data_IF_928171848790
#
_entry.id   IF_928171848790
#
_cell.length_a   1.000
_cell.length_b   1.000
_cell.length_c   1.000
_cell.angle_alpha   90.00
_cell.angle_beta   90.00
_cell.angle_gamma   90.00
#
_symmetry.space_group_name_H-M   'P 1'
#
loop_
_entity.id
_entity.type
_entity.pdbx_description
1 polymer ?
#
# COMPACT_ATOMS: atom_id res chain seq x y z
N UNK A 1 0.80 -18.72 -0.93
CA UNK A 1 -1.01 -18.33 -0.74
C UNK A 1 -1.15 -17.38 0.21
N UNK A 2 -0.98 -17.90 1.60
CA UNK A 2 -1.46 -17.81 2.68
C UNK A 2 -0.46 -16.38 3.31
N UNK A 3 0.74 -16.53 3.15
CA UNK A 3 1.98 -15.43 3.37
C UNK A 3 1.39 -14.12 2.51
N UNK A 4 1.34 -14.07 1.49
CA UNK A 4 0.86 -12.84 0.35
C UNK A 4 -0.44 -12.23 0.62
N UNK A 5 -1.62 -13.00 0.95
CA UNK A 5 -2.64 -12.87 2.06
C UNK A 5 -2.48 -11.94 2.99
N UNK A 6 -1.72 -12.35 4.11
CA UNK A 6 -1.08 -11.82 5.30
C UNK A 6 -0.43 -10.67 5.30
N UNK A 7 0.39 -10.15 4.32
CA UNK A 7 1.20 -9.28 3.89
C UNK A 7 0.55 -8.20 3.66
N UNK A 8 -0.68 -8.20 2.60
CA UNK A 8 -1.59 -7.16 2.60
C UNK A 8 -2.44 -6.89 3.82
N UNK A 9 -2.50 -8.04 4.48
CA UNK A 9 -3.69 -7.42 5.71
C UNK A 9 -2.96 -6.52 6.35
N UNK A 10 -1.24 -7.09 7.30
CA UNK A 10 -0.79 -6.40 7.78
C UNK A 10 -0.55 -4.99 7.34
N UNK A 11 -0.21 -4.60 6.22
CA UNK A 11 0.15 -3.07 5.24
C UNK A 11 -1.03 -2.83 5.40
N UNK A 12 -2.32 -3.06 4.79
CA UNK A 12 -3.51 -1.78 5.08
C UNK A 12 -3.71 -1.76 6.40
N UNK A 13 -3.31 -2.56 7.23
CA UNK A 13 -3.53 -2.38 9.02
C UNK A 13 -2.79 -0.82 9.31
N UNK A 14 -1.56 -1.11 9.15
CA UNK A 14 -0.05 -0.42 9.54
C UNK A 14 -0.61 0.82 8.66
N UNK A 15 -0.96 1.10 7.27
CA UNK A 15 -0.83 2.20 7.29
C UNK A 15 -2.65 2.99 7.59
N UNK A 16 -3.41 2.17 8.09
CA UNK A 16 -4.30 3.20 8.91
C UNK A 16 -4.36 3.22 9.37
N UNK A 17 -3.50 2.12 10.79
CA UNK A 17 -3.00 3.47 11.90
C UNK A 17 -2.16 4.42 11.80
N UNK A 18 -1.42 4.78 10.78
CA UNK A 18 -0.05 5.54 10.62
C UNK A 18 0.71 4.86 10.93
N UNK A 19 1.02 4.01 11.44
CA UNK A 19 2.17 3.23 11.73
C UNK A 19 3.35 2.81 10.60
N UNK A 20 3.84 4.25 10.26
CA UNK A 20 4.85 4.59 9.43
C UNK A 20 6.28 3.17 9.19
N UNK A 21 6.58 3.27 10.28
CA UNK A 21 8.00 2.08 10.93
C UNK A 21 7.55 0.60 10.52
N UNK A 22 6.21 0.56 11.21
CA UNK A 22 5.74 -1.12 10.70
C UNK A 22 5.20 -1.16 8.94
N UNK A 23 4.82 -0.17 8.50
CA UNK A 23 4.47 -0.59 6.55
C UNK A 23 5.81 -0.50 6.11
N UNK A 24 6.95 0.32 6.45
CA UNK A 24 8.25 0.42 6.09
C UNK A 24 8.87 -0.89 6.57
N UNK A 25 9.02 -1.52 7.60
CA UNK A 25 9.53 -3.23 7.67
C UNK A 25 8.85 -4.10 7.12
N UNK A 26 7.56 -3.72 6.53
CA UNK A 26 7.32 -4.77 5.43
C UNK A 26 8.36 -4.70 3.96
N UNK A 27 8.73 -3.77 3.35
CA UNK A 27 9.82 -3.57 2.26
C UNK A 27 11.07 -4.23 2.25
N UNK A 28 11.43 -5.04 1.61
CA UNK A 28 13.02 -5.11 1.77
C UNK A 28 13.82 -3.79 1.75
N UNK A 29 15.32 -3.60 1.63
CA UNK A 29 15.72 -2.50 1.67
C UNK A 29 16.02 -2.08 0.34
N UNK A 30 16.09 -2.61 -0.27
CA UNK A 30 16.03 -2.42 -1.87
C UNK A 30 15.43 -2.09 -2.74
N UNK A 31 13.74 -2.00 -1.65
CA UNK A 31 12.78 -2.59 -2.64
C UNK A 31 12.80 -0.74 -3.27
N UNK A 32 11.80 -1.19 -4.36
CA UNK A 32 11.32 0.37 -5.42
C UNK A 32 9.77 0.40 -5.54
N UNK A 33 9.25 1.46 -5.40
CA UNK A 33 8.01 1.72 -5.13
C UNK A 33 7.85 2.31 -6.60
N UNK A 34 7.14 2.56 -7.22
CA UNK A 34 6.79 3.35 -8.85
C UNK A 34 5.98 3.44 -8.83
N UNK A 35 5.61 4.75 -9.04
CA UNK A 35 4.47 5.88 -8.90
C UNK A 35 4.45 6.43 -10.58
N UNK A 36 3.06 7.32 -11.01
CA UNK A 36 3.18 8.10 -12.14
C UNK A 36 4.29 9.15 -11.80
N UNK A 37 4.15 9.48 -10.75
CA UNK A 37 4.96 10.67 -10.55
C UNK A 37 6.06 10.77 -10.00
N UNK A 38 6.52 9.84 -9.71
CA UNK A 38 8.28 9.27 -9.78
C UNK A 38 8.57 8.28 -8.83
N UNK A 39 9.58 7.33 -8.62
CA UNK A 39 10.51 6.72 -8.26
C UNK A 39 10.45 6.76 -6.82
N UNK A 40 10.38 5.81 -5.42
CA UNK A 40 10.63 5.73 -4.43
C UNK A 40 11.78 4.39 -4.30
N UNK A 41 13.18 4.77 -3.89
CA UNK A 41 13.92 3.85 -3.86
C UNK A 41 14.40 3.68 -1.98
N UNK A 42 14.25 2.28 -1.27
CA UNK A 42 14.75 2.17 -0.44
C UNK A 42 14.11 2.50 0.52
N UNK A 43 14.18 2.45 2.30
CA UNK A 43 13.52 2.72 3.27
C UNK A 43 13.07 4.37 3.51
N UNK A 44 13.90 5.10 3.33
CA UNK A 44 13.83 6.26 3.79
C UNK A 44 13.13 6.81 2.30
N UNK A 45 13.01 6.84 1.08
CA UNK A 45 12.06 7.55 0.26
C UNK A 45 10.95 7.06 -0.01
N UNK A 46 10.89 5.41 0.55
CA UNK A 46 9.25 4.76 0.87
C UNK A 46 8.72 5.24 1.72
N UNK A 47 9.39 5.69 3.12
CA UNK A 47 8.33 6.50 4.15
C UNK A 47 8.33 8.00 4.29
N UNK A 48 8.80 8.54 3.22
CA UNK A 48 8.65 9.90 2.90
C UNK A 48 7.48 9.43 1.99
N UNK A 49 7.37 8.88 0.83
CA UNK A 49 6.37 8.87 0.27
C UNK A 49 5.44 8.76 0.90
N UNK A 50 5.13 7.19 1.73
CA UNK A 50 3.95 6.84 2.52
C UNK A 50 3.74 8.44 3.62
N UNK A 51 4.33 9.00 4.01
CA UNK A 51 4.20 9.70 5.23
C UNK A 51 3.28 11.15 4.47
N UNK A 52 3.99 11.49 3.17
CA UNK A 52 3.75 12.16 2.47
C UNK A 52 2.26 12.13 1.79
N UNK A 53 1.65 10.96 1.51
CA UNK A 53 0.62 10.88 0.67
C UNK A 53 -0.69 10.39 1.99
N UNK A 54 -0.20 9.80 2.92
CA UNK A 54 -1.25 9.93 4.09
C UNK A 54 -1.42 11.44 4.68
N UNK A 55 -0.29 12.57 4.68
CA UNK A 55 -0.31 13.85 5.11
C UNK A 55 -1.48 14.72 4.94
N UNK A 56 -1.76 14.43 3.52
CA UNK A 56 -3.23 14.92 2.84
C UNK A 56 -4.24 14.31 3.23
N UNK A 57 -4.68 13.36 3.94
CA UNK A 57 -5.68 13.05 5.23
C UNK A 57 -6.11 13.04 6.68
N UNK A 58 -6.90 13.98 7.11
CA UNK A 58 -6.71 13.67 8.21
C UNK A 58 -7.57 12.65 9.08
N UNK A 59 -8.14 12.13 7.77
CA UNK A 59 -8.97 10.44 8.23
C UNK A 59 -8.98 9.85 6.63
N UNK A 60 -7.91 8.67 7.25
CA UNK A 60 -7.72 7.22 6.00
C UNK A 60 -8.14 6.06 7.11
N UNK A 61 -9.20 5.50 6.82
CA UNK A 61 -9.84 4.55 7.49
C UNK A 61 -9.88 3.26 6.81
N UNK A 62 -9.24 2.20 7.44
CA UNK A 62 -9.48 1.10 6.06
C UNK A 62 -11.59 0.44 5.99
N UNK A 63 -11.90 0.69 4.83
CA UNK A 63 -13.00 0.01 4.90
C UNK A 63 -12.97 -1.71 4.50
N UNK A 64 -12.18 -1.92 3.20
CA UNK A 64 -11.84 -3.28 2.54
C UNK A 64 -10.98 -3.42 2.00
N UNK A 65 -10.23 -4.46 2.22
CA UNK A 65 -9.48 -5.35 0.83
C UNK A 65 -10.36 -5.89 -0.29
N UNK A 66 -10.21 -6.04 -1.18
CA UNK A 66 -11.31 -6.05 -2.14
C UNK A 66 -9.94 -6.94 -3.30
N UNK A 67 -10.89 -8.16 -4.23
CA UNK A 67 -10.25 -8.38 -5.26
C UNK A 67 -8.60 -8.70 -5.10
N UNK A 68 -8.34 -9.64 -4.18
CA UNK A 68 -6.89 -10.55 -3.97
C UNK A 68 -6.71 -11.32 -5.03
N UNK A 69 -5.70 -11.15 -5.66
CA UNK A 69 -5.11 -12.08 -7.13
C UNK A 69 -3.75 -12.47 -7.13
N UNK A 70 -3.70 -13.54 -6.74
CA UNK A 70 -1.92 -14.17 -6.10
C UNK A 70 -1.36 -15.20 -7.45
N UNK A 71 -0.60 -14.78 -7.94
CA UNK A 71 0.41 -15.70 -8.55
C UNK A 71 2.04 -15.45 -8.31
N UNK A 72 2.48 -16.57 -7.70
CA UNK A 72 3.38 -17.05 -7.90
C UNK A 72 4.55 -15.34 -6.51
N UNK A 73 5.35 -15.08 -6.79
CA UNK A 73 5.36 -13.90 -5.91
C UNK A 73 4.85 -12.73 -6.31
N UNK A 74 3.86 -11.96 -6.61
CA UNK A 74 3.11 -11.40 -7.39
C UNK A 74 1.57 -11.38 -6.50
N UNK A 75 0.81 -10.26 -5.91
CA UNK A 75 -0.27 -9.68 -5.56
C UNK A 75 -0.44 -8.42 -6.46
N UNK A 76 -2.03 -9.21 -6.71
CA UNK A 76 -2.74 -7.46 -7.02
C UNK A 76 -4.27 -7.43 -6.20
N UNK A 77 -4.26 -6.14 -5.62
CA UNK A 77 -5.38 -6.19 -4.41
C UNK A 77 -5.55 -4.93 -4.79
N UNK A 78 -7.29 -4.56 -4.24
CA UNK A 78 -7.83 -3.38 -4.04
C UNK A 78 -7.82 -3.28 -2.57
N UNK A 79 -7.84 -1.57 -2.09
CA UNK A 79 -7.96 -0.92 -0.91
C UNK A 79 -9.53 -0.28 -1.12
N UNK A 80 -10.18 -0.13 -0.26
CA UNK A 80 -11.24 1.03 0.09
C UNK A 80 -10.68 1.61 1.22
N UNK A 81 -10.60 2.91 1.53
CA UNK A 81 -10.32 3.94 2.43
C UNK A 81 -11.30 5.23 2.65
N UNK A 82 -12.11 5.39 3.95
CA UNK A 82 -12.40 6.31 4.28
C UNK A 82 -12.09 7.10 4.81
N UNK A 83 -12.06 8.57 3.88
CA UNK A 83 -11.17 9.59 4.14
C UNK A 83 -12.19 11.08 4.20
N UNK A 84 -11.29 11.97 4.55
CA UNK A 84 -12.12 13.68 4.96
C UNK A 84 -12.66 13.90 3.50
N UNK A 85 -12.00 13.29 1.94
CA UNK A 85 -12.22 13.62 0.92
C UNK A 85 -12.94 12.60 0.23
N UNK A 86 -13.83 11.26 0.97
CA UNK A 86 -14.43 10.54 0.66
C UNK A 86 -14.12 9.36 -0.01
N UNK A 87 -14.52 8.59 0.20
CA UNK A 87 -13.76 7.07 -0.28
C UNK A 87 -13.18 6.55 -0.86
N UNK A 88 -11.70 6.52 -0.97
CA UNK A 88 -10.66 6.41 -1.90
C UNK A 88 -10.22 5.13 -1.96
N UNK A 89 -10.54 4.80 -3.56
CA UNK A 89 -10.03 3.17 -4.01
C UNK A 89 -8.64 3.01 -4.51
N UNK A 90 -8.43 1.89 -4.14
CA UNK A 90 -6.37 2.48 -4.85
C UNK A 90 -6.52 0.54 -5.01
N UNK A 91 -5.72 0.53 -6.19
CA UNK A 91 -4.99 -1.38 -6.75
C UNK A 91 -4.06 -0.90 -6.65
N UNK A 92 -3.12 -2.14 -5.86
CA UNK A 92 -1.28 -2.04 -5.50
C UNK A 92 -1.30 -3.57 -6.04
N UNK A 93 -0.25 -3.40 -6.68
CA UNK A 93 0.54 -4.44 -6.74
C UNK A 93 1.97 -4.63 -6.40
N UNK A 94 2.16 -5.53 -5.48
CA UNK A 94 3.34 -6.10 -4.41
C UNK A 94 4.05 -7.48 -5.25
N UNK A 95 5.16 -7.40 -5.25
CA UNK A 95 6.28 -8.44 -5.41
C UNK A 95 7.06 -8.55 -4.60
N UNK A 96 6.94 -9.87 -4.37
CA UNK A 96 8.04 -10.48 -2.82
C UNK A 96 9.16 -10.95 -2.90
N UNK A 97 10.18 -10.65 -2.55
CA UNK A 97 11.04 -11.55 -2.40
C UNK A 97 11.43 -13.17 -1.55
N UNK A 98 12.34 -14.01 -1.55
CA UNK A 98 12.04 -14.87 -1.13
C UNK A 98 11.84 -15.08 0.84
N UNK A 99 12.03 -14.23 0.98
CA UNK A 99 12.16 -13.68 2.76
C UNK A 99 10.37 -13.35 2.45
N UNK A 100 9.80 -13.29 1.69
CA UNK A 100 8.48 -12.54 1.78
C UNK A 100 8.09 -11.01 2.06
N UNK A 101 9.79 -10.17 1.70
CA UNK A 101 9.24 -8.56 1.74
C UNK A 101 9.04 -8.38 0.67
N UNK A 102 8.62 -7.11 0.22
CA UNK A 102 8.39 -6.52 -0.74
C UNK A 102 9.29 -5.97 -1.36
N UNK A 103 9.87 -6.47 -2.52
CA UNK A 103 10.89 -5.69 -3.32
C UNK A 103 10.02 -4.81 -4.52
N UNK A 104 8.87 -4.77 -4.59
CA UNK A 104 8.42 -3.55 -6.05
C UNK A 104 7.15 -3.67 -5.42
N UNK A 105 6.61 -2.38 -5.64
CA UNK A 105 5.35 -1.62 -5.36
C UNK A 105 4.81 -1.24 -6.36
N UNK A 106 3.93 -1.30 -7.06
CA UNK A 106 3.14 -0.23 -7.70
C UNK A 106 1.42 0.01 -7.23
N UNK A 107 1.50 1.50 -6.91
CA UNK A 107 0.01 1.65 -6.17
C UNK A 107 -0.45 2.75 -7.23
N UNK A 108 -1.35 2.41 -7.61
CA UNK A 108 -2.29 3.02 -8.59
C UNK A 108 -4.02 3.69 -7.93
N UNK A 109 -3.82 5.24 -7.38
CA UNK A 109 -5.26 5.47 -7.02
C UNK A 109 -5.91 5.25 -8.16
N UNK A 110 -7.31 5.20 -8.17
CA UNK A 110 -8.29 4.71 -8.65
C UNK A 110 -9.27 5.83 -8.45
N UNK A 111 -9.74 6.84 -7.42
CA UNK A 111 -10.48 7.62 -7.00
C UNK A 111 -11.53 7.66 -5.97
N UNK A 112 -12.18 8.98 -5.84
CA UNK A 112 -13.08 8.51 -5.18
C UNK A 112 -14.51 8.32 -5.44
N UNK A 113 -14.84 7.67 -3.93
CA UNK A 113 -16.65 7.21 -4.03
C UNK A 113 -17.25 8.04 -3.02
N UNK A 114 -18.83 8.17 -3.23
CA UNK A 114 -19.55 8.39 -2.04
C UNK A 114 -19.55 9.48 -1.99
N UNK A 115 -18.84 10.46 -2.47
CA UNK A 115 -18.75 12.10 -2.38
C UNK A 115 -19.48 12.73 -3.56
N UNK A 116 -19.85 13.48 -3.75
CA UNK A 116 -20.64 14.37 -5.06
C UNK A 116 -20.57 15.64 -4.89
#
# INVERSE_FOLDING_TARGET
>A
MAALIDLVDEYSKALAARDFERAVSLYASDAIVVRYEGVAKGPEEISAFLVNFLSGYDRFDLISVDQIQTSGDTVVWDASHDTDAGALQTTNVFVVNDAGLIIRHIPLPRGYWGHT
#
